data_IF_420732737430
#
_entry.id   IF_420732737430
#
_cell.length_a   1.000
_cell.length_b   1.000
_cell.length_c   1.000
_cell.angle_alpha   90.00
_cell.angle_beta   90.00
_cell.angle_gamma   90.00
#
_symmetry.space_group_name_H-M   'P 1'
#
loop_
_entity.id
_entity.type
_entity.pdbx_description
1 polymer ?
#
# COMPACT_ATOMS: atom_id res chain seq x y z
N UNK A 1 9.85 -23.81 55.28
CA UNK A 1 8.80 -23.68 53.77
C UNK A 1 9.18 -22.21 52.82
N UNK A 2 10.36 -22.57 51.96
CA UNK A 2 10.43 -21.15 51.48
C UNK A 2 9.41 -21.35 50.02
N UNK A 3 8.59 -19.82 49.76
CA UNK A 3 8.10 -19.43 48.98
C UNK A 3 8.72 -19.28 47.81
N UNK A 4 8.91 -20.09 46.69
CA UNK A 4 9.28 -20.13 45.45
C UNK A 4 8.62 -18.62 44.84
N UNK A 5 9.05 -17.18 44.93
CA UNK A 5 8.68 -16.15 43.84
C UNK A 5 8.61 -16.64 42.45
N UNK A 6 7.52 -16.93 41.79
CA UNK A 6 7.49 -16.83 40.40
C UNK A 6 8.07 -15.83 40.06
N UNK A 7 8.75 -16.20 39.01
CA UNK A 7 9.48 -15.05 38.36
C UNK A 7 8.84 -13.88 37.63
N UNK A 8 8.39 -12.87 38.21
CA UNK A 8 7.62 -11.48 36.66
C UNK A 8 7.63 -11.36 35.95
N UNK A 9 6.53 -11.82 34.87
CA UNK A 9 6.03 -11.15 33.76
C UNK A 9 7.85 -10.29 33.09
N UNK A 10 8.48 -10.71 32.38
CA UNK A 10 9.54 -9.82 31.89
C UNK A 10 8.35 -8.69 31.21
N UNK A 11 8.88 -7.60 31.40
CA UNK A 11 7.86 -6.36 30.53
C UNK A 11 8.40 -6.86 29.64
N UNK A 12 7.13 -6.82 28.83
CA UNK A 12 6.89 -7.08 27.08
C UNK A 12 7.14 -5.29 26.92
N UNK A 13 8.17 -5.32 25.96
CA UNK A 13 8.49 -4.66 25.44
C UNK A 13 7.17 -3.74 24.95
N UNK A 14 6.85 -2.29 25.79
CA UNK A 14 6.37 -1.69 25.14
C UNK A 14 6.23 -1.40 23.37
N UNK A 15 5.59 -1.46 22.37
CA UNK A 15 6.31 -1.13 21.30
C UNK A 15 6.01 0.50 21.21
N UNK A 16 7.19 1.17 20.69
CA UNK A 16 7.36 2.26 20.61
C UNK A 16 6.26 2.61 19.09
N UNK A 17 5.29 2.87 19.18
CA UNK A 17 4.45 3.58 18.08
C UNK A 17 5.04 4.57 17.28
N UNK A 18 5.57 5.49 18.03
CA UNK A 18 6.19 6.56 17.22
C UNK A 18 7.64 6.63 16.35
N UNK A 19 8.23 5.32 16.67
CA UNK A 19 9.18 5.19 16.50
C UNK A 19 8.83 4.10 15.05
N UNK A 20 8.02 3.43 15.07
CA UNK A 20 7.09 2.06 14.15
C UNK A 20 6.69 3.14 12.87
N UNK A 21 6.12 3.82 13.69
CA UNK A 21 5.59 5.19 12.28
C UNK A 21 6.74 5.62 11.86
N UNK A 22 7.53 6.03 12.45
CA UNK A 22 8.71 7.02 11.65
C UNK A 22 9.48 6.13 10.90
N UNK A 23 9.78 5.22 11.21
CA UNK A 23 10.65 3.74 10.51
C UNK A 23 9.89 3.60 9.64
N UNK A 24 8.44 3.15 9.55
CA UNK A 24 7.83 2.55 8.28
C UNK A 24 7.75 3.89 7.31
N UNK A 25 7.49 4.99 7.84
CA UNK A 25 7.39 6.46 6.83
C UNK A 25 8.54 6.46 6.01
N UNK A 26 10.09 6.64 6.83
CA UNK A 26 10.93 6.48 6.32
C UNK A 26 11.57 5.22 5.08
N UNK A 27 11.23 3.92 5.19
CA UNK A 27 11.29 2.79 4.73
C UNK A 27 10.35 3.33 3.39
N UNK A 28 8.99 3.79 3.56
CA UNK A 28 8.19 3.86 2.22
C UNK A 28 9.09 5.11 1.36
N UNK A 29 9.34 6.29 2.27
CA UNK A 29 10.11 7.45 1.33
C UNK A 29 11.18 7.02 0.69
N UNK A 30 12.33 6.14 0.89
CA UNK A 30 13.45 5.18 0.56
C UNK A 30 12.97 4.67 -0.78
N UNK A 31 12.45 3.50 -0.20
CA UNK A 31 11.92 2.56 -1.59
C UNK A 31 10.89 3.24 -2.55
N UNK A 32 10.34 4.68 -2.24
CA UNK A 32 10.09 5.25 -3.47
C UNK A 32 11.08 6.02 -4.30
N UNK A 33 11.91 6.69 -3.61
CA UNK A 33 12.79 7.17 -4.47
C UNK A 33 13.62 6.55 -5.64
N UNK A 34 13.58 4.88 -5.01
CA UNK A 34 14.79 4.00 -5.72
C UNK A 34 13.44 3.55 -6.90
N UNK A 35 12.56 3.47 -7.10
CA UNK A 35 11.71 3.02 -7.76
C UNK A 35 11.81 4.66 -8.71
N UNK A 36 11.95 3.64 -10.37
CA UNK A 36 11.50 4.96 -11.84
C UNK A 36 10.18 4.25 -11.71
N UNK A 37 8.96 5.27 -10.94
CA UNK A 37 7.51 4.56 -11.61
C UNK A 37 7.00 5.44 -12.42
N UNK A 38 6.31 4.92 -13.76
CA UNK A 38 5.93 5.28 -14.85
C UNK A 38 4.55 6.52 -14.20
N UNK A 39 4.26 6.22 -13.94
CA UNK A 39 3.25 7.31 -13.32
C UNK A 39 3.18 7.84 -12.17
N UNK A 40 2.57 8.76 -11.48
CA UNK A 40 2.58 9.62 -10.22
C UNK A 40 2.17 8.76 -8.98
N UNK A 41 2.38 8.42 -7.72
CA UNK A 41 2.11 7.89 -6.93
C UNK A 41 0.56 8.22 -6.36
N UNK A 42 0.01 9.11 -6.90
CA UNK A 42 -1.43 9.19 -6.41
C UNK A 42 -2.37 8.34 -7.24
N UNK A 43 -1.77 8.16 -8.73
CA UNK A 43 -2.38 7.46 -10.04
C UNK A 43 -2.17 5.76 -9.79
N UNK A 44 -1.12 5.87 -9.12
CA UNK A 44 -0.72 4.18 -8.71
C UNK A 44 -1.29 3.88 -8.07
N UNK A 45 -1.56 4.83 -6.97
CA UNK A 45 -3.06 4.55 -5.70
C UNK A 45 -3.68 3.89 -6.06
N UNK A 46 -5.12 5.15 -6.67
CA UNK A 46 -6.04 4.80 -7.23
C UNK A 46 -6.09 3.60 -8.17
N UNK A 47 -5.03 3.19 -9.62
CA UNK A 47 -4.90 2.40 -10.02
C UNK A 47 -5.04 0.76 -9.04
N UNK A 48 -4.09 0.92 -7.81
CA UNK A 48 -4.04 -0.31 -6.78
C UNK A 48 -5.43 -0.25 -6.18
N UNK A 49 -5.98 0.14 -6.06
CA UNK A 49 -7.36 0.38 -4.86
C UNK A 49 -8.11 -0.25 -5.92
N UNK A 50 -8.50 0.19 -7.34
CA UNK A 50 -9.16 -0.58 -8.31
C UNK A 50 -9.17 -1.60 -8.37
N UNK A 51 -7.77 -2.21 -8.61
CA UNK A 51 -7.70 -3.59 -8.66
C UNK A 51 -7.80 -4.10 -7.21
N UNK A 52 -7.51 -4.31 -6.43
CA UNK A 52 -7.87 -4.63 -4.82
C UNK A 52 -9.93 -4.61 -4.81
N UNK A 53 -10.49 -3.98 -5.03
CA UNK A 53 -11.51 -4.21 -4.96
C UNK A 53 -12.49 -3.91 -6.09
N UNK A 54 -12.15 -4.13 -7.27
CA UNK A 54 -13.10 -4.05 -8.34
C UNK A 54 -13.36 -2.90 -8.94
N UNK A 55 -14.01 -2.58 -9.58
CA UNK A 55 -15.04 -1.44 -10.23
C UNK A 55 -15.33 -0.41 -9.34
N UNK A 56 -14.99 0.63 -9.17
CA UNK A 56 -15.30 1.66 -8.23
C UNK A 56 -16.44 2.64 -9.48
N UNK A 57 -17.23 3.40 -8.47
CA UNK A 57 -18.11 4.10 -8.69
C UNK A 57 -16.87 5.76 -8.40
N UNK A 58 -16.89 6.60 -9.10
CA UNK A 58 -15.68 7.35 -8.88
C UNK A 58 -16.47 8.35 -7.71
N UNK A 59 -17.64 8.46 -7.02
CA UNK A 59 -17.73 9.38 -5.92
C UNK A 59 -17.09 8.58 -4.85
N UNK A 60 -17.23 7.14 -4.92
CA UNK A 60 -16.41 6.45 -4.00
C UNK A 60 -15.25 6.16 -3.51
N UNK A 61 -14.63 5.81 -4.71
CA UNK A 61 -13.50 5.86 -4.94
C UNK A 61 -12.45 7.47 -4.82
N UNK A 62 -12.98 8.73 -4.60
CA UNK A 62 -12.64 9.76 -4.29
C UNK A 62 -13.02 9.81 -2.53
N UNK A 63 -13.54 9.30 -2.26
CA UNK A 63 -14.00 9.31 -0.93
C UNK A 63 -12.80 8.02 -0.06
N UNK A 64 -12.58 7.26 -1.14
CA UNK A 64 -11.68 6.43 -0.39
C UNK A 64 -10.40 6.63 -0.40
N UNK A 65 -9.58 7.49 -1.33
CA UNK A 65 -8.34 8.03 -1.90
C UNK A 65 -8.90 9.53 -1.28
N UNK A 66 -9.41 9.51 -0.52
CA UNK A 66 -9.52 11.29 0.69
C UNK A 66 -8.89 12.48 -0.24
N UNK A 67 -9.45 12.34 -1.56
CA UNK A 67 -9.22 13.23 -2.09
C UNK A 67 -10.23 13.92 -2.93
N UNK A 68 -10.77 15.22 -3.47
CA UNK A 68 -11.53 15.96 -4.16
C UNK A 68 -11.90 15.31 -5.80
N UNK A 69 -13.20 15.21 -5.88
CA UNK A 69 -13.92 14.97 -6.92
C UNK A 69 -12.86 15.25 -8.41
N UNK A 70 -12.51 16.75 -8.28
CA UNK A 70 -11.78 17.34 -9.30
C UNK A 70 -10.35 16.39 -9.62
N UNK A 71 -9.80 16.36 -8.08
CA UNK A 71 -8.43 16.13 -7.96
C UNK A 71 -8.35 14.30 -9.09
N UNK A 72 -9.34 13.57 -8.49
CA UNK A 72 -9.90 12.69 -9.01
C UNK A 72 -10.17 12.21 -10.39
N UNK A 73 -10.39 13.33 -11.20
CA UNK A 73 -10.40 13.31 -12.37
C UNK A 73 -9.64 13.51 -13.18
N UNK A 74 -8.63 14.46 -13.03
CA UNK A 74 -7.35 14.53 -12.98
C UNK A 74 -6.40 13.47 -13.15
N UNK A 75 -6.64 12.66 -11.89
CA UNK A 75 -5.62 11.14 -12.05
C UNK A 75 -6.62 10.43 -12.89
N UNK A 76 -7.96 10.05 -12.68
CA UNK A 76 -8.19 8.98 -13.96
C UNK A 76 -7.97 9.22 -15.08
N UNK A 77 -8.17 10.70 -15.72
CA UNK A 77 -7.28 10.94 -17.05
C UNK A 77 -6.08 10.52 -17.48
N UNK A 78 -5.40 10.64 -16.54
CA UNK A 78 -3.77 9.82 -17.15
C UNK A 78 -3.82 8.91 -17.17
N UNK A 79 -4.81 7.91 -16.37
CA UNK A 79 -5.25 6.48 -16.11
C UNK A 79 -5.48 5.74 -17.32
N UNK A 80 -6.50 6.88 -18.20
CA UNK A 80 -7.29 6.47 -19.12
C UNK A 80 -6.71 6.59 -20.08
N UNK A 81 -5.71 7.81 -20.24
CA UNK A 81 -4.88 8.01 -21.45
C UNK A 81 -3.56 7.19 -21.52
N UNK A 82 -3.17 6.94 -20.40
CA UNK A 82 -2.05 5.62 -20.74
C UNK A 82 -2.12 4.17 -20.76
N UNK A 83 -3.88 3.95 -20.56
CA UNK A 83 -4.23 2.63 -21.11
C UNK A 83 -4.36 2.12 -19.67
N UNK A 84 -4.51 2.34 -18.37
CA UNK A 84 -4.13 1.28 -17.26
C UNK A 84 -5.56 1.31 -16.60
N UNK A 85 -6.44 2.33 -16.92
CA UNK A 85 -7.83 1.89 -16.65
C UNK A 85 -8.68 2.59 -17.78
N UNK A 86 -10.19 2.36 -17.70
CA UNK A 86 -10.75 2.49 -18.57
C UNK A 86 -12.09 3.05 -17.77
N UNK A 87 -13.25 3.84 -17.64
CA UNK A 87 -13.97 5.02 -17.38
C UNK A 87 -15.55 4.05 -18.18
N UNK A 88 -16.35 3.47 -17.88
CA UNK A 88 -17.66 3.14 -18.14
C UNK A 88 -18.91 4.03 -17.51
N UNK A 89 -19.79 4.64 -18.54
CA UNK A 89 -20.91 5.29 -17.44
C UNK A 89 -21.86 3.95 -16.67
N UNK A 90 -22.35 4.47 -16.18
CA UNK A 90 -23.58 3.64 -15.14
C UNK A 90 -24.79 3.54 -16.27
N UNK A 91 -25.11 2.42 -16.39
CA UNK A 91 -26.47 2.11 -16.76
C UNK A 91 -27.55 2.57 -16.33
N UNK A 92 -27.63 2.42 -14.75
CA UNK A 92 -28.75 3.40 -13.86
C UNK A 92 -28.26 4.64 -13.95
N UNK A 93 -27.93 5.13 -13.87
CA UNK A 93 -27.43 6.58 -13.37
C UNK A 93 -26.30 7.57 -14.35
N UNK A 94 -26.60 8.16 -15.66
CA UNK A 94 -26.01 8.53 -16.02
C UNK A 94 -25.04 9.62 -16.03
N UNK A 95 -25.07 9.90 -14.66
CA UNK A 95 -24.56 11.11 -13.90
C UNK A 95 -22.99 10.80 -13.27
N UNK A 96 -22.84 9.10 -12.96
CA UNK A 96 -22.53 8.33 -12.22
C UNK A 96 -21.12 7.70 -13.28
N UNK A 97 -20.06 7.31 -13.22
CA UNK A 97 -19.05 7.21 -14.13
C UNK A 97 -18.31 5.62 -13.07
N UNK A 98 -17.94 4.73 -13.72
CA UNK A 98 -17.77 3.28 -12.97
C UNK A 98 -15.94 3.63 -13.51
N UNK A 99 -14.71 2.94 -13.08
CA UNK A 99 -13.71 3.14 -13.06
C UNK A 99 -13.05 1.29 -13.13
N UNK A 100 -12.50 1.17 -13.92
CA UNK A 100 -12.42 -0.13 -14.07
C UNK A 100 -10.96 -0.09 -14.47
N UNK A 101 -9.52 -1.48 -13.89
CA UNK A 101 -8.52 -1.50 -14.22
C UNK A 101 -8.10 -2.57 -15.64
N UNK A 102 -7.63 -1.90 -16.64
CA UNK A 102 -7.08 -2.56 -18.22
C UNK A 102 -6.28 -4.16 -17.21
N UNK A 103 -6.07 -4.61 -18.48
CA UNK A 103 -4.56 -5.67 -18.57
C UNK A 103 -3.31 -5.03 -18.61
N UNK A 104 -3.36 -3.98 -19.01
CA UNK A 104 -2.21 -3.08 -19.02
C UNK A 104 -1.80 -2.35 -17.52
N UNK A 105 -3.21 -2.13 -17.04
CA UNK A 105 -2.96 -1.58 -15.46
C UNK A 105 -2.22 -2.35 -14.71
N UNK A 106 -3.08 -3.69 -14.60
CA UNK A 106 -2.58 -5.06 -13.81
C UNK A 106 -1.30 -5.04 -14.09
N UNK A 107 -0.38 -5.27 -15.45
CA UNK A 107 0.75 -5.48 -15.89
C UNK A 107 1.94 -4.72 -15.29
N UNK A 108 1.01 -3.14 -14.97
CA UNK A 108 2.04 -2.34 -14.32
C UNK A 108 2.12 -2.62 -13.00
N UNK A 109 0.90 -3.02 -12.04
CA UNK A 109 0.75 -3.17 -10.98
C UNK A 109 2.16 -4.13 -9.96
N UNK A 110 2.24 -5.57 -11.16
CA UNK A 110 2.63 -6.80 -11.25
C UNK A 110 4.06 -6.32 -11.35
N UNK A 111 4.95 -4.90 -12.24
CA UNK A 111 5.60 -4.85 -12.43
C UNK A 111 6.13 -3.94 -11.47
N UNK A 112 5.92 -3.09 -10.78
CA UNK A 112 5.89 -2.07 -10.09
C UNK A 112 5.86 -3.07 -8.35
N UNK A 113 5.11 -3.82 -8.09
CA UNK A 113 6.04 -5.14 -6.99
C UNK A 113 6.46 -5.74 -7.10
N UNK A 114 7.34 -6.53 -8.33
CA UNK A 114 8.74 -6.84 -8.57
C UNK A 114 9.73 -6.34 -8.34
N UNK A 115 9.44 -4.93 -8.61
CA UNK A 115 10.37 -3.70 -8.31
C UNK A 115 10.59 -3.70 -7.11
N UNK A 116 9.95 -3.08 -6.72
CA UNK A 116 9.13 -2.73 -5.24
C UNK A 116 9.95 -3.97 -4.18
N UNK A 117 9.61 -5.56 -4.55
CA UNK A 117 10.38 -6.31 -4.26
C UNK A 117 12.17 -6.62 -4.01
N UNK A 118 12.48 -6.65 -5.52
CA UNK A 118 13.86 -6.57 -5.87
C UNK A 118 15.10 -5.38 -4.70
N UNK A 119 14.06 -3.74 -4.21
CA UNK A 119 14.90 -2.69 -4.14
C UNK A 119 14.60 -3.04 -2.49
N UNK A 120 13.55 -4.11 -1.60
CA UNK A 120 13.34 -4.34 -0.40
C UNK A 120 14.01 -5.72 -0.20
N UNK A 121 14.42 -6.49 -1.14
CA UNK A 121 15.46 -7.90 -0.52
C UNK A 121 17.25 -7.26 -0.44
N UNK A 122 17.28 -6.19 -1.50
CA UNK A 122 19.14 -5.70 -1.11
C UNK A 122 19.05 -5.04 0.14
N UNK A 123 18.11 -4.27 0.63
CA UNK A 123 18.18 -4.08 2.28
C UNK A 123 18.08 -5.07 3.23
N UNK A 124 17.24 -5.97 3.20
CA UNK A 124 17.16 -7.06 3.85
C UNK A 124 18.29 -7.63 3.68
N UNK A 125 18.80 -7.98 3.00
CA UNK A 125 20.19 -8.64 2.79
C UNK A 125 21.18 -7.87 3.68
N UNK A 126 21.17 -6.71 4.03
CA UNK A 126 21.94 -5.85 4.71
C UNK A 126 21.98 -6.61 6.52
N UNK A 127 20.75 -7.07 6.55
CA UNK A 127 20.50 -7.05 8.58
C UNK A 127 21.02 -7.91 8.75
N UNK A 128 20.94 -8.30 10.02
CA UNK A 128 21.64 -9.51 10.38
C UNK A 128 20.40 -10.44 10.89
N UNK A 129 20.90 -11.86 11.05
CA UNK A 129 20.17 -13.01 10.87
C UNK A 129 19.19 -12.24 11.95
N UNK A 130 19.13 -11.88 12.98
CA UNK A 130 17.98 -11.96 14.30
C UNK A 130 17.03 -11.05 13.93
N UNK A 131 17.64 -10.00 12.85
CA UNK A 131 17.01 -9.17 12.44
C UNK A 131 15.63 -9.38 11.24
N UNK A 132 16.04 -10.23 10.74
CA UNK A 132 15.44 -10.90 9.36
C UNK A 132 14.96 -11.75 10.00
N UNK A 133 14.79 -12.68 11.13
CA UNK A 133 13.86 -13.18 12.19
C UNK A 133 13.21 -12.77 12.65
N UNK A 134 13.28 -11.69 13.11
CA UNK A 134 12.37 -10.53 14.24
C UNK A 134 11.13 -10.31 12.87
N UNK A 135 12.09 -9.53 11.97
CA UNK A 135 10.84 -8.76 10.56
C UNK A 135 9.99 -9.82 10.30
N UNK A 136 10.66 -11.11 9.73
CA UNK A 136 9.88 -12.54 9.60
C UNK A 136 8.84 -12.68 10.38
N UNK A 137 8.80 -12.26 12.27
CA UNK A 137 7.69 -12.58 13.12
C UNK A 137 6.61 -11.66 12.83
N UNK A 138 7.16 -10.38 12.61
CA UNK A 138 6.25 -9.09 12.45
C UNK A 138 5.62 -9.22 10.92
N UNK A 139 5.54 -9.66 10.00
CA UNK A 139 4.80 -9.54 8.77
C UNK A 139 3.44 -9.76 8.90
N UNK A 140 2.57 -10.56 9.40
CA UNK A 140 1.35 -10.91 9.88
C UNK A 140 0.73 -9.87 10.70
N UNK A 141 1.71 -8.87 11.37
CA UNK A 141 0.60 -7.70 12.36
C UNK A 141 1.04 -7.10 11.54
N UNK A 142 2.22 -6.72 10.49
CA UNK A 142 2.51 -5.47 9.56
C UNK A 142 1.05 -5.73 8.38
N UNK A 143 0.70 -7.08 8.06
CA UNK A 143 -0.03 -6.86 6.95
C UNK A 143 -1.76 -6.30 7.70
N UNK A 144 -1.63 -7.02 8.84
CA UNK A 144 -2.96 -5.97 9.92
C UNK A 144 -3.50 -5.07 9.73
N UNK A 145 -2.66 -4.49 10.14
CA UNK A 145 -2.04 -2.70 10.15
C UNK A 145 -2.34 -2.13 9.05
N UNK A 146 -2.19 -2.94 7.90
CA UNK A 146 -2.17 -2.06 6.50
C UNK A 146 -3.77 -2.48 5.79
N UNK A 147 -4.74 -3.25 6.09
CA UNK A 147 -5.80 -3.07 6.12
C UNK A 147 -6.94 -2.55 7.19
N UNK A 148 -6.60 -1.86 7.48
CA UNK A 148 -7.49 -1.15 8.33
C UNK A 148 -7.57 0.55 7.90
#
# INVERSE_FOLDING_TARGET
>A
MSARTAPRPTEAQVLDVERLADALARVTRSTRRELALPIGASSLAVLGTVADRGPLRLGDLARLEGVTPATLSRIVAVLEEDGYAERTVDPVDRRSSWLMITPNGLDLLASVRRDRAEVMSARVDRLSTGQRAALAKALDALETLAHD
#
